data_IF_399306458485
#
_entry.id   IF_399306458485
#
_cell.length_a   1.000
_cell.length_b   1.000
_cell.length_c   1.000
_cell.angle_alpha   90.00
_cell.angle_beta   90.00
_cell.angle_gamma   90.00
#
_symmetry.space_group_name_H-M   'P 1'
#
loop_
_entity.id
_entity.type
_entity.pdbx_description
1 polymer ?
#
# COMPACT_ATOMS: atom_id res chain seq x y z
N UNK A 1 -5.97 -1.34 -26.78
CA UNK A 1 -7.00 -0.48 -26.38
C UNK A 1 -5.76 0.80 -26.30
N UNK A 2 -6.31 1.83 -26.45
CA UNK A 2 -5.92 3.43 -26.05
C UNK A 2 -4.89 3.54 -24.64
N UNK A 3 -4.14 3.99 -24.02
CA UNK A 3 -3.57 3.80 -22.80
C UNK A 3 -4.37 5.08 -22.29
N UNK A 4 -4.57 6.46 -22.45
CA UNK A 4 -4.82 7.73 -22.20
C UNK A 4 -6.54 7.23 -22.15
N UNK A 5 -7.71 6.39 -22.56
CA UNK A 5 -9.22 5.54 -22.48
C UNK A 5 -9.14 4.90 -20.64
N UNK A 6 -7.89 4.16 -20.94
CA UNK A 6 -7.90 3.21 -19.27
C UNK A 6 -7.20 4.36 -18.63
N UNK A 7 -6.13 5.44 -18.76
CA UNK A 7 -5.71 6.10 -17.23
C UNK A 7 -7.16 6.81 -17.32
N UNK A 8 -7.84 7.55 -18.17
CA UNK A 8 -8.88 8.29 -17.81
C UNK A 8 -10.22 7.54 -17.13
N UNK A 9 -10.43 6.44 -17.52
CA UNK A 9 -11.16 5.36 -16.65
C UNK A 9 -10.44 5.17 -15.45
N UNK A 10 -9.36 4.88 -15.30
CA UNK A 10 -8.84 4.43 -13.64
C UNK A 10 -8.91 6.05 -12.88
N UNK A 11 -8.75 6.80 -13.54
CA UNK A 11 -8.78 7.97 -12.66
C UNK A 11 -10.38 8.63 -11.80
N UNK A 12 -11.18 8.04 -12.94
CA UNK A 12 -12.93 8.15 -12.19
C UNK A 12 -13.55 7.27 -11.89
N UNK A 13 -14.56 8.12 -11.26
CA UNK A 13 -15.65 7.29 -10.21
C UNK A 13 -16.28 5.96 -11.19
N UNK A 14 -16.11 4.65 -10.40
CA UNK A 14 -16.68 3.29 -11.30
C UNK A 14 -18.05 4.09 -11.82
N UNK A 15 -18.16 3.39 -13.36
CA UNK A 15 -19.56 3.50 -14.38
C UNK A 15 -19.61 2.05 -14.94
N UNK A 16 -20.62 1.49 -14.89
CA UNK A 16 -20.96 0.25 -15.38
C UNK A 16 -20.80 -0.31 -16.60
N UNK A 17 -21.19 1.02 -17.38
CA UNK A 17 -21.21 0.99 -18.70
C UNK A 17 -19.79 1.34 -19.55
N UNK A 18 -19.33 1.97 -18.88
CA UNK A 18 -17.62 2.41 -19.39
C UNK A 18 -17.15 0.69 -19.12
N UNK A 19 -17.44 0.52 -17.57
CA UNK A 19 -16.29 -0.71 -17.64
C UNK A 19 -16.62 -2.02 -18.57
N UNK A 20 -17.80 -2.42 -18.50
CA UNK A 20 -18.41 -3.23 -19.56
C UNK A 20 -18.25 -3.20 -20.61
N UNK A 21 -17.80 -2.03 -21.39
CA UNK A 21 -17.87 -1.90 -22.52
C UNK A 21 -16.24 -1.76 -22.86
N UNK A 22 -15.28 -0.74 -22.25
CA UNK A 22 -14.12 -0.71 -22.30
C UNK A 22 -13.35 -1.80 -21.65
N UNK A 23 -13.51 -2.37 -20.72
CA UNK A 23 -12.72 -3.37 -19.40
C UNK A 23 -12.96 -4.70 -19.77
N UNK A 24 -14.45 -5.15 -19.77
CA UNK A 24 -14.41 -6.36 -19.80
C UNK A 24 -14.81 -6.85 -21.64
N UNK A 25 -15.26 -6.06 -22.64
CA UNK A 25 -15.45 -6.21 -23.67
C UNK A 25 -14.04 -5.80 -24.59
N UNK A 26 -13.56 -4.85 -24.47
CA UNK A 26 -12.09 -4.62 -25.48
C UNK A 26 -10.68 -5.22 -24.92
N UNK A 27 -10.67 -4.59 -23.35
CA UNK A 27 -9.69 -5.45 -22.76
C UNK A 27 -9.74 -6.67 -22.93
N UNK A 28 -10.21 -7.16 -22.06
CA UNK A 28 -10.24 -9.07 -21.83
C UNK A 28 -10.79 -9.30 -23.40
N UNK A 29 -11.22 -8.56 -23.99
CA UNK A 29 -12.10 -9.14 -25.45
C UNK A 29 -13.37 -10.25 -24.92
N UNK A 30 -13.90 -10.43 -23.71
CA UNK A 30 -15.52 -11.03 -23.51
C UNK A 30 -15.98 -10.61 -24.08
N UNK A 31 -16.90 -11.16 -25.23
CA UNK A 31 -18.01 -11.03 -26.14
C UNK A 31 -19.20 -11.89 -25.44
N UNK A 32 -19.17 -12.33 -24.28
CA UNK A 32 -20.66 -13.37 -23.73
C UNK A 32 -20.28 -12.12 -22.10
N UNK A 33 -21.27 -11.33 -22.46
CA UNK A 33 -21.70 -10.49 -21.60
C UNK A 33 -22.80 -10.03 -21.55
N UNK A 34 -23.81 -10.18 -19.99
CA UNK A 34 -24.77 -10.29 -19.77
C UNK A 34 -25.73 -9.09 -20.08
N UNK A 35 -26.82 -8.77 -21.15
CA UNK A 35 -27.57 -7.67 -21.40
C UNK A 35 -28.28 -6.75 -20.36
N UNK A 36 -28.61 -7.81 -18.85
CA UNK A 36 -28.95 -7.43 -17.77
C UNK A 36 -28.41 -8.20 -16.47
N UNK A 37 -27.89 -7.37 -15.52
CA UNK A 37 -27.18 -7.61 -14.43
C UNK A 37 -28.19 -9.00 -13.68
N UNK A 38 -27.17 -10.24 -13.39
CA UNK A 38 -28.14 -11.03 -12.72
C UNK A 38 -27.66 -10.70 -10.99
N UNK A 39 -28.18 -10.31 -10.08
CA UNK A 39 -28.17 -10.56 -9.03
C UNK A 39 -28.27 -11.76 -8.07
N UNK A 40 -26.75 -11.87 -7.70
CA UNK A 40 -26.52 -13.11 -7.30
C UNK A 40 -26.61 -13.42 -5.72
N UNK A 41 -26.66 -12.20 -4.87
CA UNK A 41 -26.19 -12.23 -3.51
C UNK A 41 -26.79 -10.64 -3.04
N UNK A 42 -27.28 -10.94 -1.74
CA UNK A 42 -27.39 -9.46 -0.95
C UNK A 42 -26.60 -9.70 0.61
N UNK A 43 -25.12 -9.60 0.74
CA UNK A 43 -25.24 -10.04 2.45
C UNK A 43 -25.71 -9.33 3.47
N UNK A 44 -25.16 -9.59 4.59
CA UNK A 44 -25.90 -9.04 5.93
C UNK A 44 -25.68 -7.66 5.53
N UNK A 45 -24.80 -6.99 5.21
CA UNK A 45 -23.76 -5.56 5.42
C UNK A 45 -24.67 -5.02 4.01
N UNK A 46 -26.09 -5.32 3.21
CA UNK A 46 -26.32 -4.69 2.37
C UNK A 46 -25.38 -4.56 0.82
N UNK A 47 -24.59 -5.06 0.94
CA UNK A 47 -23.73 -5.14 -0.60
C UNK A 47 -24.49 -5.92 -1.47
N UNK A 48 -24.91 -5.91 -2.77
CA UNK A 48 -25.00 -6.72 -3.99
C UNK A 48 -24.30 -6.82 -5.22
N UNK A 49 -23.78 -8.40 -5.05
CA UNK A 49 -23.12 -8.85 -5.74
C UNK A 49 -23.86 -8.84 -6.92
N UNK A 50 -23.69 -9.10 -8.32
CA UNK A 50 -24.14 -9.28 -9.90
C UNK A 50 -22.88 -10.38 -10.72
N UNK A 51 -23.22 -11.18 -11.50
CA UNK A 51 -22.50 -11.42 -12.54
C UNK A 51 -22.92 -10.59 -13.90
N UNK A 52 -21.38 -10.55 -14.31
CA UNK A 52 -21.12 -9.49 -15.63
C UNK A 52 -21.37 -10.47 -16.90
N UNK A 53 -20.78 -11.53 -16.91
CA UNK A 53 -19.96 -12.51 -17.94
C UNK A 53 -19.22 -13.12 -18.06
N UNK A 54 -18.28 -13.96 -18.52
CA UNK A 54 -17.71 -15.40 -18.68
C UNK A 54 -16.64 -14.97 -19.80
N UNK A 55 -15.49 -15.97 -19.70
CA UNK A 55 -14.82 -16.01 -21.06
C UNK A 55 -13.51 -17.13 -20.60
N UNK A 56 -13.34 -17.64 -21.78
CA UNK A 56 -11.94 -18.88 -21.56
C UNK A 56 -10.95 -18.01 -21.99
N UNK A 57 -9.97 -18.22 -20.98
CA UNK A 57 -8.54 -17.26 -21.54
C UNK A 57 -7.96 -18.57 -22.86
N UNK A 58 -6.68 -18.08 -22.76
CA UNK A 58 -5.73 -19.00 -24.25
C UNK A 58 -5.70 -20.10 -24.02
N UNK A 59 -5.95 -20.78 -22.78
CA UNK A 59 -5.05 -22.26 -21.91
C UNK A 59 -6.78 -23.01 -21.82
N UNK A 60 -8.01 -22.58 -22.23
CA UNK A 60 -9.02 -23.01 -22.24
C UNK A 60 -9.58 -23.05 -20.79
N UNK A 61 -9.04 -22.28 -19.98
CA UNK A 61 -9.77 -21.67 -18.31
C UNK A 61 -10.85 -20.68 -18.22
N UNK A 62 -11.45 -20.51 -17.92
CA UNK A 62 -12.50 -19.64 -17.60
C UNK A 62 -12.49 -18.79 -16.06
N UNK A 63 -12.80 -17.43 -17.04
CA UNK A 63 -12.78 -16.51 -16.37
C UNK A 63 -14.16 -15.63 -15.77
N UNK A 64 -14.23 -15.72 -15.27
CA UNK A 64 -15.79 -14.79 -14.76
C UNK A 64 -15.54 -13.26 -14.58
N UNK A 65 -16.93 -12.35 -14.63
CA UNK A 65 -16.51 -10.85 -14.67
C UNK A 65 -17.87 -11.00 -13.56
N UNK A 66 -17.79 -10.31 -12.37
CA UNK A 66 -17.99 -9.85 -11.12
C UNK A 66 -18.19 -8.48 -11.00
N UNK A 67 -19.55 -7.81 -10.27
CA UNK A 67 -19.74 -6.38 -9.64
C UNK A 67 -20.37 -6.51 -8.23
N UNK A 68 -19.67 -6.10 -7.61
CA UNK A 68 -20.38 -5.70 -6.26
C UNK A 68 -20.63 -4.44 -5.70
N UNK A 69 -21.78 -3.86 -5.94
CA UNK A 69 -22.39 -2.28 -5.10
C UNK A 69 -22.37 -2.52 -3.99
N UNK A 70 -20.98 -1.88 -3.14
CA UNK A 70 -21.26 -1.68 -1.39
C UNK A 70 -22.58 -0.95 -1.11
N UNK A 71 -23.10 -1.21 0.06
CA UNK A 71 -23.99 -0.10 0.80
C UNK A 71 -23.90 0.86 1.27
N UNK A 72 -24.63 1.83 1.23
CA UNK A 72 -24.22 3.28 1.27
C UNK A 72 -23.71 3.40 2.60
N UNK A 73 -22.75 4.08 2.95
CA UNK A 73 -21.35 4.72 3.95
C UNK A 73 -20.60 3.41 3.76
N UNK A 74 -20.42 2.23 2.90
CA UNK A 74 -19.17 1.83 2.86
C UNK A 74 -18.17 2.53 1.83
N UNK A 75 -16.89 2.18 2.33
CA UNK A 75 -15.79 2.61 1.87
C UNK A 75 -14.77 1.43 1.08
N UNK A 76 -14.81 1.35 0.31
CA UNK A 76 -14.07 0.22 -0.39
C UNK A 76 -12.64 0.15 -0.11
N UNK A 77 -12.09 1.28 0.18
CA UNK A 77 -10.46 1.49 0.60
C UNK A 77 -9.98 0.95 1.99
N UNK A 78 -11.19 1.59 2.78
CA UNK A 78 -10.93 0.63 4.27
C UNK A 78 -12.02 -1.10 4.28
N UNK A 79 -13.10 -1.22 3.21
CA UNK A 79 -14.01 -2.29 3.57
C UNK A 79 -13.38 -3.50 3.81
N UNK A 80 -12.80 -4.18 4.19
CA UNK A 80 -12.21 -5.48 3.76
C UNK A 80 -13.57 -6.42 4.07
N UNK A 81 -14.33 -6.71 2.82
CA UNK A 81 -15.42 -8.11 2.97
C UNK A 81 -14.99 -9.50 3.38
N UNK A 82 -14.89 -10.08 4.26
CA UNK A 82 -13.54 -11.38 4.20
C UNK A 82 -14.09 -12.21 2.87
N UNK A 83 -12.72 -12.39 2.28
CA UNK A 83 -12.40 -12.71 1.17
C UNK A 83 -13.68 -14.65 1.18
N UNK A 84 -13.39 -15.41 1.88
CA UNK A 84 -14.89 -16.59 1.90
C UNK A 84 -16.09 -15.82 1.43
N UNK A 85 -16.90 -14.63 2.22
CA UNK A 85 -17.71 -14.47 2.11
C UNK A 85 -18.38 -13.82 0.61
N UNK A 86 -17.07 -13.01 0.26
CA UNK A 86 -17.02 -12.39 -0.91
C UNK A 86 -17.30 -13.40 -2.56
N UNK A 87 -16.63 -14.50 -2.11
CA UNK A 87 -16.71 -15.19 -3.36
C UNK A 87 -17.30 -16.37 -3.55
N UNK A 88 -18.09 -16.63 -2.19
CA UNK A 88 -19.04 -17.99 -2.15
C UNK A 88 -20.18 -17.53 -3.25
N UNK A 89 -20.77 -16.29 -3.86
CA UNK A 89 -21.65 -16.13 -4.70
C UNK A 89 -20.84 -16.52 -5.93
N UNK A 90 -19.48 -16.75 -6.29
CA UNK A 90 -18.72 -16.80 -7.57
C UNK A 90 -18.68 -18.03 -7.94
N UNK A 91 -18.36 -18.98 -6.91
CA UNK A 91 -18.28 -20.02 -7.02
C UNK A 91 -19.53 -21.00 -7.65
N UNK A 92 -20.82 -20.82 -7.80
CA UNK A 92 -21.33 -21.51 -8.58
C UNK A 92 -21.46 -21.40 -9.88
N UNK A 93 -20.14 -20.67 -10.14
CA UNK A 93 -20.11 -20.53 -12.32
C UNK A 93 -19.11 -21.37 -12.66
N UNK A 94 -18.60 -22.45 -11.66
CA UNK A 94 -17.32 -22.76 -12.13
C UNK A 94 -16.66 -22.14 -12.72
N UNK A 95 -15.87 -21.56 -12.27
CA UNK A 95 -14.38 -20.42 -13.17
C UNK A 95 -13.49 -20.68 -12.28
N UNK A 96 -12.19 -20.95 -12.96
CA UNK A 96 -11.35 -20.79 -12.76
C UNK A 96 -10.40 -19.36 -11.76
N UNK A 97 -10.50 -18.21 -12.45
CA UNK A 97 -10.63 -16.87 -12.19
C UNK A 97 -11.80 -16.28 -11.95
N UNK A 98 -11.73 -14.77 -11.01
CA UNK A 98 -12.72 -13.97 -11.16
C UNK A 98 -12.07 -12.63 -11.31
N UNK A 99 -12.41 -11.55 -12.39
CA UNK A 99 -12.68 -9.97 -12.04
C UNK A 99 -13.56 -9.46 -11.35
N UNK A 100 -13.61 -9.32 -10.56
CA UNK A 100 -14.38 -8.53 -9.74
C UNK A 100 -14.19 -7.14 -9.31
N UNK A 101 -15.60 -6.31 -9.16
CA UNK A 101 -15.62 -5.06 -9.11
C UNK A 101 -16.16 -4.66 -7.87
N UNK A 102 -15.33 -4.17 -7.06
CA UNK A 102 -16.70 -3.53 -6.25
C UNK A 102 -16.69 -1.87 -5.77
N UNK A 103 -17.97 -1.20 -5.80
CA UNK A 103 -17.92 0.18 -6.13
C UNK A 103 -18.68 1.12 -4.93
N UNK A 104 -17.77 2.01 -4.44
CA UNK A 104 -18.79 2.51 -3.50
C UNK A 104 -19.08 3.81 -3.45
N UNK A 105 -19.24 4.05 -4.99
CA UNK A 105 -19.95 5.29 -5.65
C UNK A 105 -18.93 6.47 -5.96
N UNK A 106 -17.66 6.55 -5.38
CA UNK A 106 -16.65 7.70 -5.23
C UNK A 106 -15.34 6.67 -5.88
N UNK A 107 -14.85 5.30 -5.00
CA UNK A 107 -13.77 4.53 -5.39
C UNK A 107 -14.29 3.27 -5.85
N UNK A 108 -13.42 2.61 -6.58
CA UNK A 108 -13.65 1.27 -6.94
C UNK A 108 -12.48 0.27 -6.60
N UNK A 109 -12.35 -0.59 -6.32
CA UNK A 109 -11.33 -1.73 -6.53
C UNK A 109 -12.11 -2.80 -7.69
N UNK A 110 -10.63 -3.03 -8.23
CA UNK A 110 -10.59 -3.65 -9.41
C UNK A 110 -9.71 -4.71 -8.43
N UNK A 111 -10.53 -6.33 -8.43
CA UNK A 111 -9.91 -7.31 -7.98
C UNK A 111 -9.33 -8.67 -8.64
N UNK A 112 -8.44 -9.56 -9.00
CA UNK A 112 -8.12 -10.64 -9.90
C UNK A 112 -7.76 -11.24 -8.75
N UNK A 113 -8.98 -12.59 -8.44
CA UNK A 113 -9.40 -13.59 -7.15
C UNK A 113 -9.00 -15.07 -8.37
N UNK A 114 -8.24 -15.55 -7.65
CA UNK A 114 -7.30 -16.57 -8.18
C UNK A 114 -7.43 -17.78 -7.40
N UNK A 115 -7.51 -19.09 -7.96
CA UNK A 115 -7.43 -20.52 -7.19
C UNK A 115 -8.67 -20.69 -6.65
N UNK A 116 -10.04 -20.53 -7.37
CA UNK A 116 -11.04 -20.90 -7.21
C UNK A 116 -11.47 -22.38 -6.90
N UNK A 117 -11.16 -23.12 -7.93
CA UNK A 117 -11.60 -24.07 -8.50
C UNK A 117 -10.94 -25.19 -7.04
N UNK A 118 -9.83 -24.78 -6.41
CA UNK A 118 -9.33 -25.09 -5.22
C UNK A 118 -10.21 -25.24 -4.52
N UNK A 119 -11.09 -24.52 -4.18
CA UNK A 119 -12.25 -24.03 -2.91
C UNK A 119 -11.93 -22.84 -2.14
N UNK A 120 -13.07 -22.40 -1.40
CA UNK A 120 -12.58 -21.07 -0.83
C UNK A 120 -11.73 -20.64 0.04
N UNK A 121 -10.82 -21.94 0.68
CA UNK A 121 -9.71 -21.79 1.87
C UNK A 121 -8.36 -21.56 0.65
N UNK A 122 -8.76 -22.09 -0.25
CA UNK A 122 -7.43 -21.94 -0.92
C UNK A 122 -7.56 -20.26 -2.26
N UNK A 123 -8.14 -19.93 -2.09
CA UNK A 123 -8.65 -18.62 -3.21
C UNK A 123 -8.00 -17.46 -2.99
N UNK A 124 -7.20 -16.73 -3.41
CA UNK A 124 -6.51 -15.20 -3.07
C UNK A 124 -7.06 -13.80 -4.15
N UNK A 125 -6.89 -13.21 -3.49
CA UNK A 125 -7.84 -11.85 -3.98
C UNK A 125 -6.28 -10.80 -3.77
N UNK A 126 -6.08 -10.33 -5.04
CA UNK A 126 -5.16 -9.18 -5.25
C UNK A 126 -6.02 -7.98 -6.08
N UNK A 127 -5.81 -6.52 -5.28
CA UNK A 127 -6.49 -5.88 -5.73
C UNK A 127 -5.83 -3.92 -5.93
N UNK A 128 -6.56 -3.70 -7.29
CA UNK A 128 -6.17 -2.32 -6.72
C UNK A 128 -7.13 -1.25 -6.74
N UNK A 129 -7.00 -0.17 -6.17
CA UNK A 129 -7.44 1.03 -5.73
C UNK A 129 -8.36 1.83 -6.55
N UNK A 130 -9.06 2.37 -7.25
CA UNK A 130 -8.89 3.24 -8.48
C UNK A 130 -10.22 4.03 -8.12
N UNK A 131 -10.18 5.05 -9.10
CA UNK A 131 -11.20 6.45 -8.60
C UNK A 131 -10.95 7.74 -8.34
N UNK A 132 -9.73 7.80 -8.16
CA UNK A 132 -8.93 8.89 -7.59
C UNK A 132 -8.26 9.81 -9.00
N UNK A 133 -8.88 10.69 -9.26
CA UNK A 133 -8.11 11.85 -10.20
C UNK A 133 -6.57 12.25 -10.07
N UNK A 134 -6.14 11.75 -9.15
CA UNK A 134 -4.50 12.14 -8.55
C UNK A 134 -3.89 10.94 -7.82
N UNK A 135 -4.37 9.65 -8.31
CA UNK A 135 -3.46 8.83 -7.48
C UNK A 135 -3.69 7.62 -8.47
N UNK A 136 -3.22 6.59 -7.72
CA UNK A 136 -2.90 5.33 -8.08
C UNK A 136 -2.86 4.55 -9.08
N UNK A 137 -3.17 4.96 -10.56
CA UNK A 137 -3.33 4.48 -11.72
C UNK A 137 -2.14 4.09 -12.68
N UNK A 138 -1.24 4.42 -11.97
CA UNK A 138 0.06 3.95 -12.95
C UNK A 138 0.42 2.56 -12.96
N UNK A 139 0.26 2.06 -11.99
CA UNK A 139 0.29 0.42 -12.16
C UNK A 139 -0.42 -0.50 -12.68
N UNK A 140 -1.50 -0.05 -12.52
CA UNK A 140 -2.56 -1.09 -13.08
C UNK A 140 -2.73 -0.50 -14.34
N UNK A 141 -2.75 0.72 -15.21
CA UNK A 141 -2.25 1.64 -16.54
C UNK A 141 -1.28 0.69 -16.96
N UNK A 142 -0.28 0.56 -16.73
CA UNK A 142 1.03 -0.15 -17.31
C UNK A 142 1.03 -1.52 -17.20
N UNK A 143 0.71 -2.52 -16.33
CA UNK A 143 -0.15 -3.67 -16.28
C UNK A 143 -0.77 -4.39 -17.08
N UNK A 144 -2.10 -3.86 -16.94
CA UNK A 144 -3.47 -3.82 -17.66
C UNK A 144 -3.47 -3.54 -19.08
N UNK A 145 -2.55 -2.70 -19.29
CA UNK A 145 -2.14 -2.50 -21.03
C UNK A 145 -1.38 -3.70 -21.03
N UNK A 146 -0.36 -4.24 -20.69
CA UNK A 146 0.13 -5.35 -21.21
C UNK A 146 -1.14 -6.33 -21.68
N UNK A 147 -1.60 -6.43 -21.12
CA UNK A 147 -3.16 -7.49 -21.09
C UNK A 147 -3.53 -7.51 -22.56
N UNK A 148 -3.60 -5.40 -22.62
CA UNK A 148 -5.08 -5.34 -23.07
C UNK A 148 -3.97 -5.70 -24.79
N UNK A 149 -2.76 -5.53 -25.16
CA UNK A 149 -1.77 -5.93 -26.06
C UNK A 149 -2.17 -6.97 -26.65
N UNK A 150 -2.31 -8.42 -25.82
CA UNK A 150 -2.62 -9.40 -26.05
C UNK A 150 -4.14 -9.93 -27.18
N UNK A 151 -5.19 -8.79 -27.14
CA UNK A 151 -5.89 -8.71 -27.56
C UNK A 151 -6.95 -9.99 -27.62
N UNK A 152 -7.71 -10.11 -26.29
CA UNK A 152 -7.88 -10.80 -25.86
C UNK A 152 -7.49 -12.30 -25.69
N UNK A 153 -5.83 -12.77 -26.24
CA UNK A 153 -5.35 -14.14 -26.61
C UNK A 153 -4.47 -14.26 -25.34
N UNK A 154 -4.93 -13.55 -23.64
CA UNK A 154 -3.60 -13.35 -22.51
C UNK A 154 -4.54 -14.93 -21.62
N UNK A 155 -3.67 -15.23 -20.80
CA UNK A 155 -3.96 -16.65 -19.76
C UNK A 155 -4.14 -16.06 -18.69
N UNK A 156 -4.79 -16.67 -17.12
CA UNK A 156 -5.01 -16.24 -16.38
C UNK A 156 -3.41 -16.00 -15.19
N UNK A 157 -2.26 -16.56 -15.67
CA UNK A 157 -0.90 -16.21 -15.44
C UNK A 157 -0.74 -15.10 -15.62
N UNK A 158 -1.05 -14.28 -16.89
CA UNK A 158 -0.53 -12.78 -16.97
C UNK A 158 -1.83 -11.90 -16.40
N UNK A 159 -3.01 -12.53 -15.83
CA UNK A 159 -3.79 -11.79 -14.79
C UNK A 159 -2.93 -11.78 -13.41
N UNK A 160 -2.31 -12.98 -13.22
CA UNK A 160 -1.64 -12.79 -11.79
C UNK A 160 -0.40 -12.34 -11.69
N UNK A 161 0.28 -12.26 -12.95
CA UNK A 161 1.42 -11.10 -13.00
C UNK A 161 1.28 -9.93 -13.11
N UNK A 162 0.18 -9.60 -13.71
CA UNK A 162 -0.53 -8.05 -13.71
C UNK A 162 -0.92 -7.33 -12.27
N UNK A 163 -1.28 -8.42 -11.40
CA UNK A 163 -1.73 -7.98 -10.06
C UNK A 163 -0.44 -8.55 -8.93
N UNK A 164 0.76 -9.13 -9.83
CA UNK A 164 1.38 -9.43 -8.66
C UNK A 164 2.63 -8.28 -8.26
N UNK A 165 2.48 -8.40 -6.26
CA UNK A 165 2.99 -7.21 -5.72
C UNK A 165 4.58 -7.25 -5.86
N UNK A 166 5.24 -8.45 -6.58
CA UNK A 166 6.84 -8.48 -6.28
C UNK A 166 7.37 -7.83 -7.17
N UNK A 167 6.37 -7.82 -8.49
CA UNK A 167 6.69 -6.67 -9.97
C UNK A 167 6.95 -5.51 -9.55
N UNK A 168 5.58 -5.17 -8.71
CA UNK A 168 5.87 -3.85 -8.59
C UNK A 168 6.51 -3.36 -7.27
N UNK A 169 7.23 -4.05 -6.06
CA UNK A 169 8.50 -4.16 -5.62
C UNK A 169 9.59 -3.44 -6.49
N UNK A 170 10.38 -3.94 -7.23
CA UNK A 170 10.99 -3.81 -8.43
C UNK A 170 10.87 -2.48 -9.16
N UNK A 171 10.15 -2.08 -9.69
CA UNK A 171 9.88 -0.91 -10.25
C UNK A 171 9.81 0.52 -9.74
N UNK A 172 9.26 -0.01 -8.78
CA UNK A 172 9.09 1.16 -7.66
C UNK A 172 10.35 1.52 -7.42
N UNK A 173 11.60 0.07 -6.87
CA UNK A 173 12.46 0.44 -6.11
C UNK A 173 13.36 1.42 -7.38
N UNK A 174 13.41 1.21 -8.52
CA UNK A 174 13.85 1.42 -10.15
C UNK A 174 13.85 3.00 -9.97
N UNK A 175 12.58 3.24 -9.74
CA UNK A 175 12.27 4.75 -9.70
C UNK A 175 12.85 5.42 -8.84
N UNK A 176 12.10 4.49 -7.41
CA UNK A 176 13.06 5.41 -6.22
C UNK A 176 14.66 5.98 -6.11
N UNK A 177 15.36 4.81 -6.83
CA UNK A 177 16.67 5.07 -6.97
C UNK A 177 17.01 6.83 -8.14
N UNK A 178 16.32 6.28 -9.09
CA UNK A 178 16.69 7.27 -10.08
C UNK A 178 16.21 8.73 -9.47
N UNK A 179 15.50 9.05 -8.18
CA UNK A 179 15.22 10.20 -7.85
C UNK A 179 15.91 10.47 -6.79
N UNK A 180 16.50 9.00 -5.90
CA UNK A 180 18.00 9.63 -4.96
C UNK A 180 18.90 9.90 -5.73
N UNK A 181 18.84 9.42 -6.99
CA UNK A 181 20.49 9.80 -7.56
C UNK A 181 20.30 11.19 -8.36
N UNK A 182 19.27 12.13 -8.67
CA UNK A 182 19.34 13.09 -9.19
C UNK A 182 19.71 13.68 -7.95
N UNK A 183 18.58 13.55 -6.77
CA UNK A 183 18.97 14.74 -5.67
C UNK A 183 20.28 14.65 -4.96
N UNK A 184 21.08 13.04 -5.58
CA UNK A 184 22.32 12.99 -5.16
C UNK A 184 23.68 14.21 -5.85
N UNK A 185 22.76 14.37 -7.26
CA UNK A 185 23.39 14.65 -8.36
C UNK A 185 23.57 16.32 -8.32
N UNK A 186 21.75 16.86 -7.74
CA UNK A 186 22.04 18.40 -7.12
C UNK A 186 22.62 18.83 -6.50
N UNK A 187 23.17 18.04 -5.04
CA UNK A 187 24.02 18.53 -3.96
C UNK A 187 25.43 18.31 -4.37
N UNK A 188 25.91 17.28 -5.55
CA UNK A 188 27.13 17.78 -5.79
C UNK A 188 27.46 18.57 -6.72
N UNK A 189 26.65 19.11 -7.69
CA UNK A 189 26.36 20.41 -8.08
C UNK A 189 26.53 21.62 -7.25
N UNK A 190 25.82 21.62 -6.05
CA UNK A 190 26.28 22.82 -5.18
C UNK A 190 27.66 22.81 -4.37
N UNK A 191 28.54 21.95 -4.47
CA UNK A 191 29.88 21.86 -4.07
C UNK A 191 29.46 20.48 -2.77
N UNK A 192 28.51 19.82 -2.50
CA UNK A 192 28.73 18.68 -1.42
C UNK A 192 29.31 17.63 -1.90
N UNK A 193 30.03 17.07 -1.35
CA UNK A 193 30.86 16.04 -1.30
C UNK A 193 30.83 14.47 -0.31
N UNK A 194 31.14 13.32 -0.78
CA UNK A 194 31.36 12.50 -0.02
C UNK A 194 30.73 11.79 0.63
N UNK A 195 30.35 10.52 1.46
CA UNK A 195 29.59 9.60 2.23
C UNK A 195 28.18 10.44 2.40
N UNK A 196 28.62 11.50 3.23
CA UNK A 196 27.64 12.70 3.91
C UNK A 196 26.16 13.00 3.32
N UNK A 197 26.32 13.43 1.92
CA UNK A 197 25.43 13.46 1.49
C UNK A 197 24.31 12.11 0.47
N UNK A 198 24.98 11.28 0.52
CA UNK A 198 24.18 9.89 0.29
C UNK A 198 23.70 9.28 1.61
N UNK A 199 24.08 9.92 3.05
CA UNK A 199 23.71 9.63 4.15
C UNK A 199 22.22 10.20 4.30
N UNK A 200 22.35 11.67 4.05
CA UNK A 200 21.29 12.75 3.92
C UNK A 200 20.51 12.24 3.29
N UNK A 201 20.26 12.19 1.91
CA UNK A 201 19.61 11.82 0.71
C UNK A 201 19.07 10.45 1.47
N UNK A 202 19.34 9.87 1.66
CA UNK A 202 18.91 8.16 2.42
C UNK A 202 18.05 8.47 3.86
N UNK A 203 18.03 9.79 4.46
CA UNK A 203 17.53 10.23 5.42
C UNK A 203 16.21 10.67 5.59
N UNK A 204 16.66 11.33 4.58
CA UNK A 204 15.52 12.15 4.11
C UNK A 204 14.48 11.92 3.00
N UNK A 205 14.87 10.82 2.09
CA UNK A 205 14.11 9.92 1.42
C UNK A 205 13.57 8.85 2.26
N UNK A 206 14.15 8.54 3.03
CA UNK A 206 13.24 7.22 3.81
C UNK A 206 12.55 8.24 5.30
N UNK A 207 12.41 9.34 5.52
CA UNK A 207 11.69 9.95 6.19
C UNK A 207 10.20 10.51 5.40
N UNK A 208 10.38 10.21 3.98
CA UNK A 208 9.34 11.04 3.06
C UNK A 208 8.64 9.39 3.10
N UNK A 209 8.91 8.32 2.84
CA UNK A 209 8.71 7.24 2.72
C UNK A 209 7.58 6.70 3.17
N UNK A 210 8.59 6.92 4.30
CA UNK A 210 7.89 6.53 5.63
C UNK A 210 6.52 6.87 6.64
N UNK A 211 6.41 8.94 5.91
CA UNK A 211 5.49 9.28 6.50
C UNK A 211 4.14 9.30 5.32
N UNK A 212 4.58 8.08 3.87
CA UNK A 212 3.58 7.76 2.78
C UNK A 212 2.96 6.76 3.91
N UNK A 213 3.89 6.02 4.78
CA UNK A 213 2.72 4.67 5.25
C UNK A 213 1.98 5.59 6.51
N UNK A 214 2.07 6.44 7.12
CA UNK A 214 1.42 7.04 8.19
C UNK A 214 0.38 7.80 7.53
N UNK A 215 0.17 8.18 6.86
CA UNK A 215 -0.67 9.09 6.12
C UNK A 215 -1.78 7.77 5.40
N UNK A 216 -1.37 6.66 5.02
CA UNK A 216 -2.22 5.84 4.52
C UNK A 216 -2.61 5.13 5.74
N UNK A 217 -2.00 4.93 6.89
CA UNK A 217 -2.62 4.26 8.35
C UNK A 217 -3.46 5.84 8.98
N UNK A 218 -3.74 6.74 7.70
CA UNK A 218 -5.02 8.22 8.97
C UNK A 218 -4.39 8.64 9.92
N UNK A 219 -3.16 8.62 10.22
CA UNK A 219 -2.87 9.20 11.51
C UNK A 219 -2.39 10.61 11.54
N UNK A 220 -2.39 11.49 9.88
CA UNK A 220 -1.71 12.81 9.80
C UNK A 220 -3.53 13.35 9.27
N UNK A 221 -4.16 13.41 10.43
CA UNK A 221 -5.52 14.43 10.06
C UNK A 221 -6.86 13.40 8.54
N UNK A 222 -6.24 12.31 9.24
CA UNK A 222 -7.29 11.53 8.38
C UNK A 222 -6.74 11.93 6.53
N UNK A 223 -6.04 12.62 6.13
CA UNK A 223 -5.82 12.87 5.05
C UNK A 223 -4.58 12.06 3.93
N UNK A 224 -5.33 10.77 3.73
CA UNK A 224 -4.47 10.00 2.59
C UNK A 224 -3.64 10.37 1.41
N UNK A 225 -3.80 11.72 1.06
CA UNK A 225 -2.78 12.61 0.85
C UNK A 225 -1.83 13.77 0.87
N UNK A 226 -1.80 13.83 2.11
CA UNK A 226 -1.03 14.40 2.97
C UNK A 226 0.45 14.97 2.54
N UNK A 227 1.28 14.29 2.27
CA UNK A 227 2.28 14.99 1.44
C UNK A 227 2.32 15.85 0.22
N UNK A 228 1.82 14.93 -0.37
CA UNK A 228 1.48 15.73 -1.55
C UNK A 228 0.22 17.61 -1.58
N UNK A 229 -0.15 17.12 -0.99
CA UNK A 229 -1.32 18.39 -0.68
C UNK A 229 -0.34 19.77 -0.16
N UNK A 230 0.20 18.71 0.99
CA UNK A 230 1.28 19.70 1.85
C UNK A 230 2.07 20.68 0.77
N UNK A 231 2.82 19.80 -0.03
CA UNK A 231 3.89 20.39 -1.58
C UNK A 231 2.84 21.43 -2.29
N UNK A 232 2.21 20.64 -3.08
CA UNK A 232 1.23 21.21 -3.81
C UNK A 232 0.44 22.70 -3.42
N UNK A 233 0.00 23.00 -1.94
CA UNK A 233 -1.04 23.70 -1.63
C UNK A 233 -0.03 24.66 -0.59
N UNK A 234 1.35 24.60 -0.47
CA UNK A 234 1.95 25.21 -0.07
C UNK A 234 2.53 26.75 -0.36
N UNK A 235 2.56 27.62 0.28
CA UNK A 235 2.90 28.91 -0.30
C UNK A 235 4.65 28.80 -0.55
N UNK A 236 5.38 27.76 0.48
CA UNK A 236 6.67 27.39 0.44
C UNK A 236 7.42 26.80 -0.42
N UNK A 237 6.75 26.52 -1.97
CA UNK A 237 7.72 25.60 -2.40
C UNK A 237 8.81 25.72 -3.14
N UNK A 238 9.10 26.99 -3.31
CA UNK A 238 10.34 27.45 -3.49
C UNK A 238 11.71 27.11 -1.90
N UNK A 239 11.25 27.35 -0.71
CA UNK A 239 12.02 26.51 0.21
C UNK A 239 11.30 25.63 0.87
N UNK A 240 10.82 24.80 0.62
CA UNK A 240 9.90 23.63 0.98
C UNK A 240 10.51 22.52 1.80
N UNK A 241 11.88 22.49 1.79
CA UNK A 241 12.91 21.56 2.77
C UNK A 241 12.91 22.29 4.18
N UNK A 242 13.68 23.15 3.56
CA UNK A 242 14.04 24.67 5.28
C UNK A 242 12.58 24.88 6.07
N UNK A 243 11.40 25.07 5.35
CA UNK A 243 10.06 25.86 5.59
C UNK A 243 8.57 25.18 5.81
N UNK A 244 9.10 23.74 5.45
CA UNK A 244 7.85 22.61 5.46
C UNK A 244 7.99 21.53 5.96
N UNK A 245 9.50 20.71 5.26
CA UNK A 245 9.53 19.45 5.91
C UNK A 245 10.50 19.15 7.13
N UNK A 246 11.58 20.38 7.30
CA UNK A 246 12.19 20.49 8.66
C UNK A 246 11.20 20.56 9.63
N UNK A 247 10.72 21.99 9.86
CA UNK A 247 9.30 21.97 10.66
C UNK A 247 8.73 20.56 10.78
N UNK A 248 7.75 19.85 10.17
CA UNK A 248 7.37 18.72 10.00
C UNK A 248 8.35 17.74 10.90
N UNK A 249 9.30 17.55 10.37
CA UNK A 249 10.22 16.32 10.77
C UNK A 249 10.87 16.46 12.45
N UNK A 250 11.37 17.92 12.38
CA UNK A 250 11.53 18.38 13.83
C UNK A 250 11.34 18.55 14.53
N UNK A 251 9.91 19.70 14.32
CA UNK A 251 8.92 20.76 15.06
C UNK A 251 8.32 19.81 15.46
N UNK A 252 7.44 18.81 14.67
CA UNK A 252 6.22 17.95 14.99
C UNK A 252 6.21 16.21 15.55
N UNK A 253 7.12 15.90 13.97
CA UNK A 253 7.20 14.49 14.97
C UNK A 253 8.43 14.04 15.58
N UNK A 254 9.51 15.13 15.80
CA UNK A 254 10.38 14.75 17.09
C UNK A 254 10.39 15.58 18.50
N UNK A 255 9.49 16.36 18.21
CA UNK A 255 9.15 16.95 19.70
C UNK A 255 8.29 17.02 20.21
N UNK A 256 7.92 16.77 21.50
CA UNK A 256 6.73 16.63 22.50
C UNK A 256 6.02 17.61 22.35
N UNK A 257 4.77 17.77 22.04
CA UNK A 257 3.19 18.85 21.52
C UNK A 257 3.82 19.82 23.15
N UNK A 258 4.24 19.58 24.08
CA UNK A 258 4.04 20.81 25.17
C UNK A 258 5.03 21.39 24.78
N UNK A 259 6.47 21.56 24.09
CA UNK A 259 7.77 21.84 23.81
C UNK A 259 8.00 22.48 22.33
N UNK A 260 6.55 22.27 21.74
CA UNK A 260 6.50 22.54 20.04
C UNK A 260 6.47 23.91 19.39
N UNK A 261 5.90 24.89 20.43
CA UNK A 261 5.39 26.28 20.03
C UNK A 261 7.03 27.05 20.59
N UNK A 262 7.69 26.64 21.73
CA UNK A 262 8.86 27.09 21.82
C UNK A 262 10.29 26.83 20.74
N UNK A 263 10.62 25.82 20.05
CA UNK A 263 10.91 25.54 19.36
C UNK A 263 10.48 26.05 17.71
N UNK A 264 9.33 25.75 17.45
CA UNK A 264 8.85 27.37 16.36
C UNK A 264 9.17 28.56 16.47
N UNK A 265 9.13 29.32 17.87
CA UNK A 265 9.92 30.35 17.77
C UNK A 265 10.84 30.74 18.02
N UNK A 266 12.15 29.78 18.17
CA UNK A 266 12.99 29.49 18.63
C UNK A 266 13.62 29.46 17.08
N UNK A 267 13.24 28.44 16.18
CA UNK A 267 13.69 28.61 14.79
C UNK A 267 13.23 29.65 13.75
N UNK A 268 11.98 30.18 13.83
CA UNK A 268 11.36 31.44 13.17
C UNK A 268 10.66 30.31 12.17
N UNK A 269 10.11 29.51 12.25
CA UNK A 269 9.15 28.35 11.46
C UNK A 269 8.12 28.95 11.41
N UNK A 270 6.59 28.89 10.84
CA UNK A 270 5.45 29.59 10.31
C UNK A 270 4.58 28.82 11.42
N UNK A 271 4.04 29.84 12.23
CA UNK A 271 3.46 29.71 13.56
C UNK A 271 1.67 28.98 12.64
N UNK A 272 1.55 29.07 11.78
CA UNK A 272 0.30 28.88 11.27
C UNK A 272 0.45 27.37 10.66
N UNK A 273 1.68 26.77 10.23
CA UNK A 273 1.72 25.10 10.38
C UNK A 273 1.63 24.59 11.39
N UNK A 274 2.18 25.12 12.67
CA UNK A 274 1.64 24.70 13.76
C UNK A 274 0.49 24.18 14.20
N UNK A 275 -0.40 25.24 14.14
CA UNK A 275 -1.73 25.11 14.34
C UNK A 275 -2.35 24.45 13.52
N UNK A 276 -1.76 23.84 12.29
CA UNK A 276 -2.25 22.97 11.34
C UNK A 276 -1.91 21.48 11.73
N UNK A 277 -1.00 21.53 12.36
CA UNK A 277 -0.53 20.09 12.83
C UNK A 277 -0.47 19.89 14.13
N UNK A 278 -0.80 20.61 15.18
CA UNK A 278 -0.98 20.16 16.78
C UNK A 278 -1.71 19.15 17.17
N UNK A 279 -2.20 18.40 16.30
CA UNK A 279 -2.76 16.77 16.71
C UNK A 279 -1.83 15.79 16.34
N UNK A 280 -0.96 15.85 15.08
CA UNK A 280 -0.47 15.34 14.74
C UNK A 280 0.83 14.06 15.72
N UNK A 281 1.02 12.96 15.63
CA UNK A 281 1.25 12.36 16.24
C UNK A 281 2.84 12.55 17.04
N UNK A 282 3.45 12.52 18.27
CA UNK A 282 5.24 12.76 18.48
C UNK A 282 5.45 11.20 18.36
N UNK A 283 6.55 11.37 17.47
CA UNK A 283 6.85 9.99 16.98
C UNK A 283 8.21 10.01 17.59
N UNK A 284 8.38 9.26 18.84
CA UNK A 284 9.89 8.97 19.75
C UNK A 284 10.66 7.76 18.94
N UNK A 285 11.35 8.00 18.45
CA UNK A 285 12.87 7.59 17.83
C UNK A 285 13.54 8.22 16.83
N UNK A 286 14.74 7.36 16.52
CA UNK A 286 15.92 8.03 16.02
C UNK A 286 15.57 8.68 14.06
N UNK A 287 14.35 8.03 13.94
CA UNK A 287 14.62 8.57 12.81
C UNK A 287 14.06 9.67 12.39
N UNK A 288 13.25 10.52 12.92
CA UNK A 288 13.24 11.71 12.95
C UNK A 288 14.35 12.86 13.89
N UNK A 289 15.28 12.32 14.57
CA UNK A 289 16.11 13.11 15.35
C UNK A 289 17.22 13.51 13.81
N UNK A 290 17.28 14.86 14.60
CA UNK A 290 18.92 15.52 14.09
C UNK A 290 19.44 15.34 14.11
N UNK A 291 20.47 15.07 13.04
CA UNK A 291 22.00 14.99 13.39
C UNK A 291 23.00 15.83 12.43
N UNK A 292 24.17 16.19 12.59
CA UNK A 292 24.99 17.02 12.17
C UNK A 292 25.16 17.01 10.47
N UNK A 293 24.23 16.27 10.11
CA UNK A 293 24.12 16.09 8.17
C UNK A 293 22.93 17.06 8.18
N UNK A 294 21.88 17.08 8.98
CA UNK A 294 20.70 17.52 9.03
C UNK A 294 21.32 19.18 9.53
N UNK A 295 21.97 19.00 10.07
CA UNK A 295 22.78 20.80 10.11
C UNK A 295 23.12 21.25 9.02
N UNK A 296 23.45 20.95 8.22
CA UNK A 296 24.40 21.55 6.71
C UNK A 296 22.87 22.42 6.05
N UNK A 297 23.51 23.57 5.50
CA UNK A 297 22.60 24.57 4.64
C UNK A 297 22.89 23.78 3.24
N UNK A 298 21.39 22.82 3.52
CA UNK A 298 20.90 22.23 2.10
C UNK A 298 19.76 23.02 1.77
N UNK A 299 19.81 23.38 0.08
CA UNK A 299 18.77 23.80 -0.60
C UNK A 299 18.33 22.96 -1.56
N UNK A 300 16.79 22.40 -1.83
CA UNK A 300 16.62 22.10 -3.10
C UNK A 300 15.46 22.36 -3.87
N UNK A 301 15.83 22.38 -4.96
CA UNK A 301 14.42 23.22 -5.88
C UNK A 301 12.97 22.46 -6.25
N UNK A 302 11.97 23.11 -6.10
CA UNK A 302 10.66 22.84 -5.69
C UNK A 302 10.78 21.70 -6.68
N UNK A 303 11.22 21.73 -8.15
CA UNK A 303 10.91 20.68 -9.26
C UNK A 303 11.42 19.32 -8.46
N UNK A 304 12.46 19.30 -7.18
CA UNK A 304 12.82 17.93 -7.42
C UNK A 304 11.35 16.97 -6.44
N UNK A 305 10.93 18.32 -5.51
CA UNK A 305 10.17 17.39 -4.71
C UNK A 305 8.50 17.76 -5.53
N UNK A 306 8.11 18.07 -6.55
CA UNK A 306 7.19 18.00 -7.55
C UNK A 306 7.19 16.78 -8.22
N UNK A 307 8.57 16.58 -8.44
CA UNK A 307 8.87 14.88 -9.31
C UNK A 307 8.68 13.81 -8.01
N UNK A 308 9.19 14.06 -7.15
CA UNK A 308 9.50 12.91 -6.10
C UNK A 308 7.90 12.77 -5.61
N UNK A 309 7.20 13.60 -5.43
CA UNK A 309 5.33 13.54 -4.66
C UNK A 309 4.93 12.72 -5.69
N UNK A 310 4.86 13.42 -7.05
CA UNK A 310 4.54 13.03 -7.97
C UNK A 310 4.25 11.59 -8.53
N UNK A 311 5.76 11.10 -8.39
CA UNK A 311 6.04 9.42 -8.32
C UNK A 311 5.26 8.90 -6.90
N UNK A 312 5.35 9.36 -6.06
CA UNK A 312 5.06 8.68 -4.88
C UNK A 312 3.22 8.68 -4.89
N UNK A 313 2.52 9.57 -5.12
CA UNK A 313 1.20 9.71 -5.46
C UNK A 313 0.97 8.66 -6.29
N UNK A 314 1.46 7.99 -7.79
CA UNK A 314 1.28 7.14 -8.59
C UNK A 314 1.08 5.83 -8.05
N UNK A 315 1.72 5.59 -6.75
CA UNK A 315 2.03 4.23 -6.60
C UNK A 315 0.97 4.45 -5.35
N UNK A 316 -0.02 2.79 -5.02
CA UNK A 316 -0.32 2.80 -3.80
C UNK A 316 0.26 2.12 -2.85
N UNK A 317 -0.08 2.76 -1.36
CA UNK A 317 1.00 1.87 -0.27
C UNK A 317 0.31 1.39 0.38
N UNK A 318 0.55 0.82 1.09
CA UNK A 318 -0.34 -0.51 1.81
C UNK A 318 0.15 -0.67 3.24
N UNK A 319 -0.81 -1.08 4.11
CA UNK A 319 -0.19 -1.15 5.50
C UNK A 319 -0.33 -2.58 6.01
N UNK A 320 -1.23 -3.64 4.92
CA UNK A 320 -1.62 -4.41 5.35
C UNK A 320 -1.13 -5.33 4.96
N UNK A 321 -0.30 -5.77 5.72
CA UNK A 321 1.03 -7.48 5.63
C UNK A 321 0.23 -8.65 6.41
N UNK A 322 -1.21 -8.93 6.74
CA UNK A 322 -1.40 -9.43 7.69
C UNK A 322 -2.62 -10.87 7.20
N UNK A 323 -2.61 -10.62 5.71
CA UNK A 323 -3.63 -11.47 4.22
C UNK A 323 -2.83 -11.65 3.58
N UNK A 324 -2.16 -13.13 3.28
CA UNK A 324 -1.91 -13.60 2.07
C UNK A 324 -2.54 -13.67 1.48
N UNK A 325 -4.00 -14.32 1.36
CA UNK A 325 -4.76 -14.53 0.61
C UNK A 325 -5.63 -13.33 0.00
N UNK A 326 -5.61 -12.28 0.75
CA UNK A 326 -6.09 -10.59 0.73
C UNK A 326 -4.98 -9.28 0.27
N UNK A 327 -4.60 -9.26 -0.66
CA UNK A 327 -3.70 -8.60 -0.70
C UNK A 327 -3.44 -7.41 -1.85
N UNK A 328 -3.47 -6.02 -1.10
CA UNK A 328 -3.91 -4.88 -1.95
C UNK A 328 -2.80 -4.54 -2.85
N UNK A 329 -2.69 -4.57 -4.37
CA UNK A 329 -1.49 -4.34 -4.77
C UNK A 329 -0.49 -2.85 -4.19
N UNK A 330 0.03 -2.63 -4.04
CA UNK A 330 0.53 -1.60 -3.36
C UNK A 330 2.27 -1.93 -3.06
N UNK A 331 3.33 -0.62 -2.34
CA UNK A 331 4.12 -0.68 -1.77
C UNK A 331 4.27 -1.30 -0.36
N UNK A 332 4.57 -1.92 0.18
CA UNK A 332 4.46 -2.73 1.60
C UNK A 332 5.28 -2.23 2.14
N UNK A 333 5.59 -1.78 3.57
CA UNK A 333 6.59 -1.93 4.75
C UNK A 333 7.39 -2.58 4.62
N UNK A 334 7.68 -3.92 3.72
CA UNK A 334 8.58 -4.58 3.97
C UNK A 334 9.72 -4.25 2.78
N UNK A 335 8.85 -3.81 1.70
CA UNK A 335 9.90 -2.87 0.15
C UNK A 335 10.69 -1.89 1.10
N UNK A 336 10.07 -1.27 1.92
CA UNK A 336 11.06 -0.07 2.20
C UNK A 336 12.43 -0.85 2.97
N UNK A 337 12.64 -1.74 3.58
CA UNK A 337 13.85 -3.15 4.26
C UNK A 337 14.35 -3.36 3.16
N UNK A 338 14.07 -3.76 1.96
CA UNK A 338 14.84 -3.75 0.68
C UNK A 338 15.29 -2.53 0.10
N UNK A 339 14.70 -1.50 -0.13
CA UNK A 339 15.28 -0.48 -0.28
C UNK A 339 16.26 0.31 0.51
N UNK A 340 16.22 0.32 1.25
CA UNK A 340 17.18 0.92 2.73
C UNK A 340 18.62 -0.06 2.37
N UNK A 341 18.22 -1.36 2.49
CA UNK A 341 19.28 -2.58 2.19
C UNK A 341 20.22 -2.40 0.74
N UNK A 342 19.40 -2.11 -0.18
CA UNK A 342 20.18 -1.75 -1.46
C UNK A 342 20.31 -0.41 -1.70
N UNK A 343 20.43 0.68 -1.22
CA UNK A 343 20.56 2.06 -1.01
C UNK A 343 22.33 2.01 -0.10
N UNK A 344 22.67 0.74 0.86
CA UNK A 344 23.80 0.73 1.62
C UNK A 344 24.54 0.71 0.54
N UNK A 345 25.98 1.27 0.00
CA UNK A 345 26.92 0.74 -0.84
C UNK A 345 27.82 -0.63 -0.49
N UNK A 346 28.16 -0.86 0.52
CA UNK A 346 28.48 -1.83 1.13
C UNK A 346 27.88 -3.15 2.17
N UNK A 347 26.98 -2.67 1.30
CA UNK A 347 25.76 -4.20 2.43
C UNK A 347 26.65 -5.55 2.63
N UNK A 348 27.62 -5.97 1.57
CA UNK A 348 28.30 -7.42 1.47
C UNK A 348 29.87 -7.13 2.73
N UNK A 349 30.46 -5.96 2.37
CA UNK A 349 31.32 -5.35 3.91
C UNK A 349 30.57 -4.95 5.43
N UNK A 350 29.26 -4.81 5.30
CA UNK A 350 28.56 -4.09 6.76
C UNK A 350 27.61 -5.47 7.40
N UNK A 351 27.45 -6.68 6.39
CA UNK A 351 26.76 -7.69 6.79
C UNK A 351 25.21 -7.69 7.23
N UNK A 352 24.97 -6.04 6.83
CA UNK A 352 23.58 -5.61 7.24
C UNK A 352 22.14 -6.33 5.90
N UNK A 353 21.76 -7.41 6.41
CA UNK A 353 20.88 -7.84 5.70
C UNK A 353 19.45 -7.24 6.74
N UNK A 354 18.12 -7.33 5.80
CA UNK A 354 16.96 -7.14 6.40
C UNK A 354 16.38 -8.75 6.64
N UNK A 355 16.29 -9.06 7.84
CA UNK A 355 15.29 -10.20 7.69
C UNK A 355 14.04 -10.48 7.10
N UNK A 356 13.72 -11.95 5.91
CA UNK A 356 12.87 -11.99 6.00
C UNK A 356 11.08 -12.00 6.56
N UNK A 357 10.73 -11.52 6.01
CA UNK A 357 8.83 -11.13 6.90
C UNK A 357 8.89 -13.12 7.22
N UNK A 358 9.25 -13.82 6.47
CA UNK A 358 8.59 -15.50 6.90
C UNK A 358 9.66 -15.90 8.05
N UNK A 359 10.57 -15.35 8.46
CA UNK A 359 11.76 -15.60 9.56
C UNK A 359 11.55 -14.56 10.86
N UNK A 360 10.96 -13.13 10.45
CA UNK A 360 10.54 -12.22 11.46
C UNK A 360 9.05 -12.99 12.34
N UNK A 361 8.19 -13.59 11.33
CA UNK A 361 6.97 -13.94 11.60
C UNK A 361 7.12 -15.59 12.44
N UNK A 362 8.08 -16.10 11.95
CA UNK A 362 8.32 -17.12 12.64
C UNK A 362 8.86 -16.71 14.36
N UNK A 363 10.06 -16.02 14.06
CA UNK A 363 10.74 -15.43 15.21
C UNK A 363 9.44 -15.25 16.10
N UNK A 364 8.47 -14.01 15.82
CA UNK A 364 7.67 -13.65 16.50
C UNK A 364 6.46 -14.47 17.16
N UNK A 365 6.12 -15.20 16.57
CA UNK A 365 5.37 -16.44 16.68
C UNK A 365 5.78 -17.55 17.77
N UNK A 366 7.19 -17.85 17.68
CA UNK A 366 7.63 -18.70 18.75
C UNK A 366 8.10 -18.26 19.65
N UNK A 367 8.27 -16.83 19.72
CA UNK A 367 8.22 -16.04 21.07
C UNK A 367 7.13 -15.44 21.69
N UNK A 368 5.95 -15.31 20.64
CA UNK A 368 5.02 -15.32 21.88
C UNK A 368 4.52 -16.38 22.34
N UNK A 369 4.33 -17.49 21.40
CA UNK A 369 4.19 -18.81 22.29
C UNK A 369 4.77 -19.27 23.66
N UNK A 370 6.02 -19.34 23.41
CA UNK A 370 6.75 -19.06 24.70
C UNK A 370 6.46 -17.98 25.74
N UNK A 371 6.37 -16.78 25.67
CA UNK A 371 5.72 -16.03 26.37
C UNK A 371 4.11 -16.15 26.95
N UNK A 372 2.93 -16.65 26.24
CA UNK A 372 1.90 -16.74 27.02
C UNK A 372 2.14 -18.39 27.21
N UNK A 373 2.79 -19.27 27.22
CA UNK A 373 3.24 -20.68 27.65
C UNK A 373 3.56 -19.96 29.52
N UNK A 374 4.32 -19.35 29.40
CA UNK A 374 5.33 -19.20 30.71
C UNK A 374 4.33 -18.17 31.59
N UNK A 375 3.54 -17.44 31.42
CA UNK A 375 2.67 -16.47 31.72
C UNK A 375 1.05 -17.09 32.49
N UNK A 376 1.42 -18.73 31.46
CA UNK A 376 0.21 -19.47 31.71
C UNK A 376 0.50 -19.87 33.11
N UNK A 377 1.74 -20.28 33.00
CA UNK A 377 2.12 -21.55 33.97
C UNK A 377 2.58 -20.86 35.56
N UNK A 378 2.98 -19.02 35.47
CA UNK A 378 3.05 -18.23 36.49
C UNK A 378 1.16 -18.39 36.70
N UNK A 379 0.49 -18.11 35.99
CA UNK A 379 -0.51 -17.98 36.83
C UNK A 379 -1.50 -18.51 37.41
N UNK A 380 -1.16 -20.39 37.12
CA UNK A 380 -1.59 -21.65 37.43
C UNK A 380 -0.92 -21.61 38.91
N UNK A 381 0.79 -21.18 38.63
CA UNK A 381 1.22 -21.61 39.95
C UNK A 381 1.10 -20.53 41.61
N UNK A 382 0.42 -19.57 41.08
CA UNK A 382 -0.44 -18.62 41.97
C UNK A 382 -1.90 -19.08 42.37
N UNK A 383 -2.67 -19.89 41.61
CA UNK A 383 -3.67 -20.43 41.99
C UNK A 383 -3.63 -22.27 42.19
N UNK A 384 -4.16 -22.88 43.14
CA UNK A 384 -3.71 -24.31 43.61
C UNK A 384 -4.64 -25.19 42.29
N UNK A 385 -4.46 -25.03 40.98
CA UNK A 385 -4.48 -26.49 40.36
C UNK A 385 -3.70 -26.48 39.14
N UNK A 386 -3.25 -27.89 39.35
CA UNK A 386 -1.99 -28.38 38.13
C UNK A 386 -2.33 -28.74 37.72
N UNK A 387 -2.83 -27.89 35.99
CA UNK A 387 -3.11 -28.71 34.54
C UNK A 387 -1.59 -28.78 33.93
N UNK A 388 -1.74 -30.18 32.84
CA UNK A 388 -0.33 -30.63 33.07
C UNK A 388 -0.02 -29.89 31.86
N UNK A 389 1.42 -29.07 31.96
CA UNK A 389 1.83 -28.22 31.10
C UNK A 389 1.87 -28.26 29.69
N UNK A 390 2.05 -29.68 29.35
CA UNK A 390 1.95 -30.01 27.94
C UNK A 390 0.92 -30.26 27.31
N UNK A 391 -0.43 -29.35 27.28
CA UNK A 391 -1.45 -29.31 27.06
C UNK A 391 -1.62 -28.17 27.33
N UNK A 392 -1.46 -27.34 27.95
CA UNK A 392 -1.69 -25.81 27.66
C UNK A 392 -0.63 -25.42 26.27
N UNK A 393 0.78 -25.94 26.13
CA UNK A 393 1.50 -25.85 25.10
C UNK A 393 0.49 -25.97 23.78
N UNK A 394 -0.18 -27.09 23.81
CA UNK A 394 -1.03 -27.65 22.87
C UNK A 394 -2.05 -26.69 21.91
N UNK A 395 -2.55 -26.15 23.52
CA UNK A 395 -3.96 -24.98 22.88
C UNK A 395 -3.13 -23.72 22.51
N UNK A 396 -1.85 -23.48 22.97
CA UNK A 396 -1.49 -21.54 22.74
C UNK A 396 -0.90 -22.08 21.27
N UNK A 397 -0.68 -22.94 20.79
CA UNK A 397 0.05 -23.13 19.77
C UNK A 397 -1.26 -24.01 18.55
N UNK A 398 -2.55 -24.35 18.88
CA UNK A 398 -3.45 -24.08 18.29
C UNK A 398 -3.58 -23.19 17.70
N UNK A 399 -4.06 -22.01 18.65
CA UNK A 399 -4.83 -20.03 19.20
C UNK A 399 -3.97 -20.18 18.21
N UNK A 400 -2.75 -20.00 18.41
CA UNK A 400 -1.82 -18.97 17.78
C UNK A 400 -1.73 -19.14 16.10
N UNK A 401 -2.02 -20.61 15.88
CA UNK A 401 -1.90 -20.94 14.22
C UNK A 401 -3.59 -20.78 13.29
N UNK A 402 -4.16 -20.74 14.53
CA UNK A 402 -5.94 -20.39 13.92
C UNK A 402 -5.89 -18.61 13.75
#
# INVERSE_FOLDING_TARGET
MNPETLRKIFKSSFNYTTYSNEIVHRLFGCNDVATRLELLDTNADGDKSYFIGQMEDADGRLLGFFYTRVADGGDVRRKRVGLRKMIQPYLKYDVDGANAIFDDGNHWRLSYICDLKEGSTSAKRFSYILGDEQGQYKTPLERLGKVAEKNGRFKLSDLKDAFSVDALSKEFFDEYHRHYDIIINELKRQGFEGATIHDYVKKMMGRIVFIHFLQKKGWLNGNLAFLRDLFFFSPHQGDFLEQVLEPLFFGIFNTEKANREQLFKAKRWDMGLLEDWKELPYLNGGRFERDAVDEQNITLPASLFEDLFTFMASYNFTVDENDPDDAEVGVDPEMLGKIFESLLEDNKAKGAFYTPKEIVRYMCKESLIAYLATQIDKSQSEGKEKSDSSDCDKYIRAFVRS
#
